data_IF_346963460121
#
_entry.id   IF_346963460121
#
_cell.length_a   1.000
_cell.length_b   1.000
_cell.length_c   1.000
_cell.angle_alpha   90.00
_cell.angle_beta   90.00
_cell.angle_gamma   90.00
#
_symmetry.space_group_name_H-M   'P 1'
#
loop_
_entity.id
_entity.type
_entity.pdbx_description
1 polymer ?
#
# COMPACT_ATOMS: atom_id res chain seq x y z
N UNK A 1 -31.36 20.31 33.14
CA UNK A 1 -32.95 20.98 33.14
C UNK A 1 -33.32 22.08 32.69
N UNK A 2 -32.83 23.27 32.75
CA UNK A 2 -32.42 24.66 32.61
C UNK A 2 -32.32 24.69 31.22
N UNK A 3 -31.76 24.18 30.48
CA UNK A 3 -30.81 24.26 29.50
C UNK A 3 -31.48 24.29 28.16
N UNK A 4 -32.66 23.37 27.64
CA UNK A 4 -33.71 23.10 26.99
C UNK A 4 -34.43 24.10 26.92
N UNK A 5 -34.80 25.20 27.71
CA UNK A 5 -35.75 26.40 27.96
C UNK A 5 -34.78 27.34 27.35
N UNK A 6 -33.67 27.59 27.16
CA UNK A 6 -33.04 28.70 26.32
C UNK A 6 -33.75 28.79 24.96
N UNK A 7 -33.25 27.41 24.45
CA UNK A 7 -33.58 27.44 22.81
C UNK A 7 -35.28 27.22 22.59
N UNK A 8 -36.05 26.72 23.97
CA UNK A 8 -37.14 26.98 23.71
C UNK A 8 -37.77 28.24 23.82
N UNK A 9 -37.55 28.75 24.71
CA UNK A 9 -37.88 30.48 25.13
C UNK A 9 -37.29 31.16 23.46
N UNK A 10 -36.22 31.34 23.25
CA UNK A 10 -35.67 32.09 21.83
C UNK A 10 -36.75 31.39 20.64
N UNK A 11 -37.14 30.14 20.82
CA UNK A 11 -38.06 29.51 19.62
C UNK A 11 -39.26 30.52 19.56
N UNK A 12 -39.80 30.52 21.10
CA UNK A 12 -41.29 30.73 21.61
C UNK A 12 -41.35 32.24 21.11
N UNK A 13 -40.23 33.09 21.21
CA UNK A 13 -40.03 34.27 21.11
C UNK A 13 -40.57 34.48 19.29
N UNK A 14 -39.54 33.97 18.70
CA UNK A 14 -39.34 34.20 17.43
C UNK A 14 -40.17 33.57 16.34
N UNK A 15 -41.03 32.63 17.18
CA UNK A 15 -42.06 31.89 16.22
C UNK A 15 -43.45 32.80 16.31
N UNK A 16 -43.41 33.05 17.13
CA UNK A 16 -44.60 34.58 17.29
C UNK A 16 -44.25 35.94 16.78
N UNK A 17 -43.21 35.47 16.39
CA UNK A 17 -42.93 37.37 15.97
C UNK A 17 -43.27 37.50 14.75
N UNK A 18 -44.00 38.30 14.27
CA UNK A 18 -44.01 38.62 12.96
C UNK A 18 -42.79 39.62 12.08
N UNK A 19 -41.72 39.35 11.91
CA UNK A 19 -40.53 40.69 11.59
C UNK A 19 -41.33 41.54 10.36
N UNK A 20 -40.82 42.99 10.48
CA UNK A 20 -41.31 43.12 9.09
C UNK A 20 -39.90 43.32 8.38
N UNK A 21 -38.63 43.86 8.63
CA UNK A 21 -37.02 42.96 8.06
C UNK A 21 -36.83 42.91 8.96
N UNK A 22 -35.49 41.82 9.08
CA UNK A 22 -34.49 41.83 9.36
C UNK A 22 -33.13 42.06 8.80
N UNK A 23 -32.32 43.23 9.49
CA UNK A 23 -30.92 43.47 8.60
C UNK A 23 -29.66 43.18 9.37
N UNK A 24 -28.67 42.29 8.54
CA UNK A 24 -27.30 42.11 9.13
C UNK A 24 -26.71 43.29 8.52
N UNK A 25 -26.10 44.37 10.04
CA UNK A 25 -24.92 44.88 9.55
C UNK A 25 -23.48 44.23 9.64
N UNK A 26 -22.36 44.74 9.59
CA UNK A 26 -20.96 44.20 10.03
C UNK A 26 -20.53 43.92 11.50
N UNK A 27 -21.66 44.66 12.48
CA UNK A 27 -21.39 44.25 14.08
C UNK A 27 -22.88 44.45 14.77
N UNK A 28 -23.91 44.43 13.43
CA UNK A 28 -25.26 44.53 14.26
C UNK A 28 -26.61 43.60 13.58
N UNK A 29 -27.11 43.73 14.31
CA UNK A 29 -28.61 43.06 13.73
C UNK A 29 -29.90 43.88 13.86
N UNK A 30 -30.92 44.03 12.83
CA UNK A 30 -31.62 45.25 13.26
C UNK A 30 -32.88 44.16 13.37
N UNK A 31 -33.36 44.02 13.73
CA UNK A 31 -34.96 43.39 14.13
C UNK A 31 -35.92 44.32 13.95
N UNK A 32 -36.76 44.62 12.75
CA UNK A 32 -37.49 45.41 12.30
C UNK A 32 -39.07 44.80 12.71
N UNK A 33 -39.61 44.85 13.35
CA UNK A 33 -41.24 44.69 14.07
C UNK A 33 -41.99 45.30 13.15
N UNK A 34 -43.37 44.72 12.84
CA UNK A 34 -44.79 45.48 12.08
C UNK A 34 -45.42 46.38 13.09
N UNK A 35 -45.21 46.16 14.65
CA UNK A 35 -45.74 46.51 15.61
C UNK A 35 -45.17 46.10 17.16
N UNK A 36 -44.91 46.85 17.91
CA UNK A 36 -44.62 46.63 18.86
C UNK A 36 -45.60 46.05 19.56
N UNK A 37 -45.36 44.55 20.13
CA UNK A 37 -46.19 43.30 20.98
C UNK A 37 -45.35 43.10 21.94
N UNK A 38 -45.95 41.89 22.49
CA UNK A 38 -45.57 41.07 23.58
C UNK A 38 -44.10 40.07 23.41
N UNK A 39 -43.98 40.39 22.17
CA UNK A 39 -42.84 39.30 21.48
C UNK A 39 -41.58 40.42 21.27
N UNK A 40 -41.90 41.28 20.90
CA UNK A 40 -40.60 42.55 20.96
C UNK A 40 -40.24 42.81 22.73
N UNK A 41 -41.05 43.08 23.73
CA UNK A 41 -40.12 42.64 24.73
C UNK A 41 -39.87 41.74 25.10
N UNK A 42 -39.93 40.37 24.68
CA UNK A 42 -39.73 39.24 25.18
C UNK A 42 -38.90 39.36 24.09
N UNK A 43 -38.12 39.81 23.27
CA UNK A 43 -36.65 39.45 22.55
C UNK A 43 -36.18 40.15 22.69
N UNK A 44 -36.63 41.62 23.37
CA UNK A 44 -35.75 42.19 24.07
C UNK A 44 -34.86 42.06 25.05
N UNK A 45 -36.44 41.54 26.19
CA UNK A 45 -35.62 40.40 27.55
C UNK A 45 -34.65 39.74 27.73
N UNK A 46 -34.67 38.92 26.10
CA UNK A 46 -33.98 37.76 25.65
C UNK A 46 -32.49 37.93 25.51
N UNK A 47 -32.67 39.37 24.39
CA UNK A 47 -31.32 40.06 24.08
C UNK A 47 -30.23 40.41 25.13
N UNK A 48 -31.19 41.19 25.87
CA UNK A 48 -30.68 41.72 27.28
C UNK A 48 -29.94 40.86 28.23
N UNK A 49 -30.76 39.65 28.12
CA UNK A 49 -30.02 39.26 29.13
C UNK A 49 -28.84 37.77 29.05
N UNK A 50 -28.68 38.35 27.48
CA UNK A 50 -27.29 37.33 27.04
C UNK A 50 -26.02 38.50 26.76
N UNK A 51 -26.75 39.93 27.09
CA UNK A 51 -26.18 40.94 26.75
C UNK A 51 -25.46 41.42 25.38
N UNK A 52 -26.77 40.97 24.38
CA UNK A 52 -26.44 41.14 22.43
C UNK A 52 -27.27 42.46 22.81
N UNK A 53 -28.26 42.66 23.75
CA UNK A 53 -29.13 44.09 23.11
C UNK A 53 -28.26 45.47 23.23
N UNK A 54 -28.36 45.86 22.14
CA UNK A 54 -27.46 47.63 22.44
C UNK A 54 -28.32 48.63 22.24
N UNK A 55 -29.19 48.83 21.58
CA UNK A 55 -30.15 50.26 21.03
C UNK A 55 -31.28 49.59 20.75
N UNK A 56 -32.81 50.88 21.45
CA UNK A 56 -33.93 50.49 20.70
C UNK A 56 -33.99 51.90 19.93
N UNK A 57 -34.92 51.77 18.64
CA UNK A 57 -35.40 52.63 17.57
C UNK A 57 -36.48 52.58 16.80
N UNK A 58 -37.37 52.79 17.70
CA UNK A 58 -38.83 53.19 17.30
C UNK A 58 -39.12 51.36 17.52
N UNK A 59 -39.65 50.75 16.23
CA UNK A 59 -39.86 49.07 16.00
C UNK A 59 -38.99 48.47 15.95
N UNK A 60 -37.17 48.93 15.67
CA UNK A 60 -36.43 48.36 15.45
C UNK A 60 -35.73 47.84 17.01
N UNK A 61 -34.66 46.53 17.03
CA UNK A 61 -34.30 46.17 18.11
C UNK A 61 -33.03 46.06 17.48
N UNK A 62 -31.71 46.37 17.66
CA UNK A 62 -30.48 46.84 17.47
C UNK A 62 -29.81 45.41 18.45
N UNK A 63 -29.28 43.98 17.93
CA UNK A 63 -28.48 43.26 18.74
C UNK A 63 -26.95 43.51 18.20
N UNK A 64 -25.61 43.42 19.45
CA UNK A 64 -24.34 43.01 18.98
C UNK A 64 -24.49 41.54 17.91
N UNK A 65 -24.02 41.68 17.21
CA UNK A 65 -23.38 40.17 16.55
C UNK A 65 -22.33 39.48 17.11
N UNK A 66 -21.66 40.23 17.88
CA UNK A 66 -20.56 39.81 19.10
C UNK A 66 -20.55 40.53 20.10
N UNK A 67 -20.63 39.42 20.86
CA UNK A 67 -20.89 40.21 22.56
C UNK A 67 -19.91 39.24 23.32
N UNK A 68 -18.47 40.08 23.56
CA UNK A 68 -17.38 38.85 23.68
C UNK A 68 -17.68 38.70 24.94
N UNK A 69 -18.99 39.09 26.33
CA UNK A 69 -19.24 38.69 27.05
C UNK A 69 -19.83 37.42 27.24
N UNK A 70 -20.57 37.04 25.64
CA UNK A 70 -21.43 36.51 25.83
C UNK A 70 -21.09 34.77 25.50
N UNK A 71 -20.35 34.81 25.02
CA UNK A 71 -19.60 33.18 24.36
C UNK A 71 -20.40 32.82 22.84
N UNK A 72 -21.67 33.89 22.69
CA UNK A 72 -22.80 33.13 21.34
C UNK A 72 -22.10 34.78 19.62
N UNK A 73 -22.30 33.83 18.81
CA UNK A 73 -22.05 34.93 17.61
C UNK A 73 -22.91 34.13 16.92
N UNK A 74 -23.57 35.57 16.17
CA UNK A 74 -24.87 35.48 15.68
C UNK A 74 -24.98 35.34 13.87
N UNK A 75 -25.27 34.85 13.08
CA UNK A 75 -25.13 34.65 11.84
C UNK A 75 -26.77 34.80 11.00
N UNK A 76 -26.36 35.85 9.79
CA UNK A 76 -27.86 35.85 8.92
C UNK A 76 -28.11 35.61 8.13
N UNK A 77 -27.03 34.13 7.80
CA UNK A 77 -27.37 33.30 6.79
C UNK A 77 -26.23 31.79 7.10
N UNK A 78 -26.87 30.65 7.00
CA UNK A 78 -25.74 29.62 6.69
C UNK A 78 -24.61 29.94 6.03
N UNK A 79 -24.66 30.73 4.90
CA UNK A 79 -23.13 30.90 4.08
C UNK A 79 -22.43 32.23 4.41
N UNK A 80 -22.88 33.02 5.61
CA UNK A 80 -22.38 34.33 6.37
C UNK A 80 -21.63 32.87 7.32
N UNK A 81 -22.08 31.69 8.15
CA UNK A 81 -21.59 31.45 9.14
C UNK A 81 -20.26 30.51 8.79
N UNK A 82 -20.66 29.81 7.41
CA UNK A 82 -19.85 28.80 6.91
C UNK A 82 -18.74 29.13 6.24
N UNK A 83 -18.56 30.39 5.72
CA UNK A 83 -18.02 31.71 5.10
C UNK A 83 -17.17 31.71 6.28
N UNK A 84 -17.19 32.40 7.97
CA UNK A 84 -16.49 32.58 8.98
C UNK A 84 -16.04 31.17 9.09
N UNK A 85 -16.54 30.27 9.11
CA UNK A 85 -16.21 28.58 9.81
C UNK A 85 -14.87 28.52 8.84
N UNK A 86 -15.00 28.72 7.77
CA UNK A 86 -13.62 28.44 6.65
C UNK A 86 -12.20 29.29 7.18
N UNK A 87 -12.66 30.73 7.21
CA UNK A 87 -11.60 31.44 7.80
C UNK A 87 -11.03 30.81 9.40
N UNK A 88 -11.90 30.68 9.78
CA UNK A 88 -10.89 30.29 11.35
C UNK A 88 -11.13 28.93 12.05
N UNK A 89 -11.15 28.04 11.25
CA UNK A 89 -11.42 26.90 11.29
C UNK A 89 -12.46 26.11 12.57
N UNK A 90 -12.97 26.56 14.10
CA UNK A 90 -13.59 25.92 14.40
C UNK A 90 -14.10 27.49 14.84
N UNK A 91 -15.70 27.35 15.43
CA UNK A 91 -16.47 28.80 15.97
C UNK A 91 -15.87 28.12 17.92
N UNK A 92 -15.10 29.21 18.08
CA UNK A 92 -14.99 29.32 19.81
C UNK A 92 -15.85 29.77 20.79
N UNK A 93 -17.57 29.99 20.22
CA UNK A 93 -18.19 30.49 20.72
C UNK A 93 -19.82 29.81 19.88
N UNK A 94 -20.71 29.50 21.09
CA UNK A 94 -22.09 29.29 20.67
C UNK A 94 -22.32 29.76 19.38
N UNK A 95 -23.30 29.37 17.95
CA UNK A 95 -23.73 30.03 17.11
C UNK A 95 -25.18 30.63 17.28
N UNK A 96 -25.83 31.30 16.56
CA UNK A 96 -26.87 31.26 16.10
C UNK A 96 -27.09 32.06 14.47
N UNK A 97 -27.59 30.86 13.74
CA UNK A 97 -27.70 31.33 12.36
C UNK A 97 -29.62 31.69 12.35
N UNK A 98 -29.70 32.66 12.30
CA UNK A 98 -31.11 33.27 11.80
C UNK A 98 -31.17 33.15 10.05
N UNK A 99 -32.02 32.26 9.74
CA UNK A 99 -32.37 32.26 8.16
C UNK A 99 -34.27 33.20 8.05
N UNK A 100 -34.06 34.10 7.70
CA UNK A 100 -34.88 34.98 7.74
C UNK A 100 -35.90 34.56 6.20
N UNK A 101 -35.17 33.98 5.06
CA UNK A 101 -36.19 33.62 4.20
C UNK A 101 -36.73 32.00 4.19
N UNK A 102 -36.50 31.44 5.16
CA UNK A 102 -37.11 30.27 5.27
C UNK A 102 -37.90 29.98 6.52
N UNK A 103 -37.59 31.27 7.78
CA UNK A 103 -38.39 31.08 8.60
C UNK A 103 -37.72 30.54 9.91
N UNK A 104 -36.23 30.17 9.84
CA UNK A 104 -35.97 28.77 10.68
C UNK A 104 -34.34 29.21 11.25
N UNK A 105 -34.65 29.05 11.98
CA UNK A 105 -33.00 29.13 12.97
C UNK A 105 -32.40 27.66 13.45
N UNK A 106 -31.12 28.10 13.33
CA UNK A 106 -29.97 27.14 13.75
C UNK A 106 -28.77 27.58 14.95
N UNK A 107 -29.28 26.51 16.16
CA UNK A 107 -28.16 27.03 17.09
C UNK A 107 -27.19 26.09 17.64
N UNK A 108 -26.31 26.25 17.75
CA UNK A 108 -25.28 25.27 18.24
C UNK A 108 -24.44 25.69 19.50
N UNK A 109 -24.74 24.86 20.46
CA UNK A 109 -24.14 25.34 21.81
C UNK A 109 -22.75 24.70 21.95
N UNK A 110 -21.38 25.35 22.22
CA UNK A 110 -20.26 25.04 22.31
C UNK A 110 -20.08 23.79 23.37
N UNK A 111 -20.75 23.92 24.22
CA UNK A 111 -20.63 23.46 25.63
C UNK A 111 -21.59 21.73 25.65
N UNK A 112 -21.97 21.54 24.53
CA UNK A 112 -22.49 20.32 24.49
C UNK A 112 -21.89 19.48 23.46
N UNK A 113 -21.63 20.33 22.10
CA UNK A 113 -20.71 19.49 20.85
C UNK A 113 -22.27 19.41 20.04
N UNK A 114 -23.47 19.82 20.78
CA UNK A 114 -24.62 19.25 20.19
C UNK A 114 -24.90 20.43 19.18
N UNK A 115 -25.10 20.30 18.51
CA UNK A 115 -26.05 21.13 17.31
C UNK A 115 -27.67 20.83 16.71
N UNK A 116 -28.67 21.99 17.40
CA UNK A 116 -29.86 21.99 16.97
C UNK A 116 -30.48 22.74 15.53
N UNK A 117 -31.23 21.92 14.95
CA UNK A 117 -32.05 23.09 13.84
C UNK A 117 -32.99 23.00 14.55
N UNK A 118 -34.05 23.71 14.76
CA UNK A 118 -34.92 23.75 14.80
C UNK A 118 -36.09 24.43 13.57
N UNK A 119 -36.73 23.18 12.69
CA UNK A 119 -37.48 23.97 11.59
C UNK A 119 -38.86 23.23 11.83
N UNK A 120 -39.33 24.75 11.73
CA UNK A 120 -41.00 24.14 11.94
C UNK A 120 -41.46 24.17 13.26
N UNK A 121 -40.47 24.16 14.00
CA UNK A 121 -40.59 23.51 15.32
C UNK A 121 -40.41 22.45 15.82
N UNK A 122 -39.86 22.04 14.76
CA UNK A 122 -38.84 20.23 15.60
C UNK A 122 -37.64 20.42 15.60
N UNK A 123 -37.38 19.57 16.52
CA UNK A 123 -35.26 19.66 16.56
C UNK A 123 -35.18 18.62 15.54
N UNK A 124 -34.56 18.96 14.70
CA UNK A 124 -33.93 17.82 13.77
C UNK A 124 -32.36 17.78 14.15
N UNK A 125 -31.67 16.85 14.60
CA UNK A 125 -30.77 16.74 14.97
C UNK A 125 -30.05 16.59 13.65
N UNK A 126 -28.99 17.68 13.83
CA UNK A 126 -28.16 18.12 12.58
C UNK A 126 -27.29 17.25 12.46
N UNK A 127 -27.22 17.31 11.44
CA UNK A 127 -26.04 16.43 10.46
C UNK A 127 -25.40 17.71 9.98
N UNK A 128 -26.04 18.83 9.43
CA UNK A 128 -25.04 20.52 9.38
C UNK A 128 -23.61 20.66 9.81
N UNK A 129 -23.62 20.58 11.16
CA UNK A 129 -22.34 21.21 11.72
C UNK A 129 -21.26 19.42 11.65
N UNK A 130 -21.62 18.27 11.73
CA UNK A 130 -20.79 17.68 11.92
C UNK A 130 -20.65 17.45 10.42
N UNK A 131 -21.45 17.36 9.30
CA UNK A 131 -20.73 17.07 7.67
C UNK A 131 -20.03 18.16 7.67
N UNK A 132 -19.88 20.01 8.17
CA UNK A 132 -19.28 20.59 7.71
C UNK A 132 -18.02 20.54 8.39
N UNK A 133 -17.82 19.86 9.79
CA UNK A 133 -16.91 19.89 10.55
C UNK A 133 -15.28 18.16 9.38
N UNK A 134 -16.27 17.32 8.77
CA UNK A 134 -15.95 16.37 7.90
C UNK A 134 -15.67 17.02 6.07
N UNK A 135 -16.42 18.03 5.75
CA UNK A 135 -16.34 18.60 4.46
C UNK A 135 -15.58 19.25 4.70
N UNK A 136 -15.36 20.30 5.39
CA UNK A 136 -14.08 21.83 5.03
C UNK A 136 -12.48 21.54 4.96
N UNK A 137 -12.21 19.97 5.76
CA UNK A 137 -11.24 19.79 6.17
C UNK A 137 -10.75 19.15 5.12
N UNK A 138 -11.88 17.94 4.45
CA UNK A 138 -11.58 17.42 3.33
C UNK A 138 -11.42 18.21 1.88
N UNK A 139 -12.30 18.88 1.88
CA UNK A 139 -11.69 20.13 0.75
C UNK A 139 -10.77 20.57 0.89
N UNK A 140 -10.38 21.16 2.13
CA UNK A 140 -9.08 21.90 2.04
C UNK A 140 -7.83 21.16 1.68
N UNK A 141 -8.50 19.90 2.03
CA UNK A 141 -6.81 18.48 2.03
C UNK A 141 -6.75 18.59 0.40
N UNK A 142 -7.85 18.49 -0.10
CA UNK A 142 -7.78 18.40 -1.84
C UNK A 142 -7.22 19.26 -2.81
N UNK A 143 -7.65 20.56 -2.12
CA UNK A 143 -7.16 22.21 -2.44
C UNK A 143 -5.41 22.04 -2.19
N UNK A 144 -5.44 21.89 -0.70
CA UNK A 144 -3.82 22.17 -0.61
C UNK A 144 -2.62 20.72 -1.11
N UNK A 145 -3.46 19.38 -1.40
CA UNK A 145 -2.81 18.63 -1.76
C UNK A 145 -2.44 18.35 -3.44
N UNK A 146 -1.24 18.71 -3.64
CA UNK A 146 -0.67 18.30 -4.86
C UNK A 146 -1.13 17.05 -6.07
N UNK A 147 -1.13 15.95 -4.66
CA UNK A 147 -0.74 14.65 -5.23
C UNK A 147 -2.03 14.48 -5.70
N UNK A 148 -2.94 15.11 -5.18
CA UNK A 148 -4.38 14.82 -5.44
C UNK A 148 -5.32 16.08 -6.66
N UNK A 149 -4.57 17.33 -6.35
CA UNK A 149 -5.15 18.09 -7.31
C UNK A 149 -4.04 19.42 -7.73
N UNK A 150 -4.11 19.32 -9.64
CA UNK A 150 -3.49 20.40 -10.65
C UNK A 150 -2.81 21.55 -9.64
N UNK A 151 -4.51 21.75 -10.05
CA UNK A 151 -4.65 23.00 -9.82
C UNK A 151 -6.17 23.70 -9.14
N UNK A 152 -5.39 24.54 -8.20
CA UNK A 152 -7.03 24.89 -7.37
C UNK A 152 -7.55 26.60 -8.26
N UNK A 153 -8.71 26.83 -8.64
CA UNK A 153 -8.65 28.48 -8.93
C UNK A 153 -10.15 28.39 -7.46
N UNK A 154 -9.08 29.04 -6.77
CA UNK A 154 -9.92 30.15 -5.60
C UNK A 154 -11.50 30.82 -5.87
N UNK A 155 -11.16 31.64 -7.26
CA UNK A 155 -12.25 32.46 -7.87
C UNK A 155 -12.98 31.79 -8.37
N UNK A 156 -12.96 31.14 -9.43
CA UNK A 156 -14.37 30.46 -10.21
C UNK A 156 -14.45 29.22 -9.26
N UNK A 157 -13.78 28.58 -7.88
CA UNK A 157 -14.22 27.39 -7.09
C UNK A 157 -14.21 25.88 -7.69
N UNK A 158 -12.88 26.44 -8.88
CA UNK A 158 -12.66 24.97 -9.40
C UNK A 158 -11.75 24.26 -9.06
N UNK A 159 -11.28 23.34 -8.51
CA UNK A 159 -9.92 22.32 -8.90
C UNK A 159 -9.86 21.41 -10.31
N UNK A 160 -8.86 21.11 -10.16
CA UNK A 160 -8.64 20.43 -11.63
C UNK A 160 -7.90 19.08 -11.49
N UNK A 161 -8.40 17.85 -11.22
CA UNK A 161 -7.91 16.79 -11.29
C UNK A 161 -7.34 16.33 -12.71
N UNK A 162 -6.06 15.55 -12.55
CA UNK A 162 -5.58 15.19 -13.75
C UNK A 162 -5.23 12.87 -13.49
N UNK A 163 -5.41 12.55 -14.03
CA UNK A 163 -5.25 11.21 -14.03
C UNK A 163 -4.24 11.16 -14.62
N UNK A 164 -3.14 10.43 -13.50
CA UNK A 164 -1.81 9.32 -14.31
C UNK A 164 -2.04 8.19 -14.73
N UNK A 165 -3.06 8.20 -16.02
CA UNK A 165 -2.63 7.09 -16.54
C UNK A 165 -2.46 6.73 -18.08
N UNK A 166 -2.91 6.10 -18.87
CA UNK A 166 -2.69 5.84 -20.01
C UNK A 166 -2.89 6.44 -20.95
N UNK A 167 -4.13 7.34 -20.37
CA UNK A 167 -5.33 8.13 -20.91
C UNK A 167 -5.28 8.84 -20.17
N UNK A 168 -4.71 10.28 -20.01
CA UNK A 168 -4.88 11.42 -19.87
C UNK A 168 -6.04 12.30 -19.53
N UNK A 169 -6.87 11.77 -18.52
CA UNK A 169 -8.61 12.29 -18.42
C UNK A 169 -7.88 13.44 -17.47
N UNK A 170 -8.34 15.05 -17.70
CA UNK A 170 -8.37 15.84 -16.98
C UNK A 170 -9.93 16.41 -17.07
N UNK A 171 -10.01 16.43 -15.60
CA UNK A 171 -11.52 16.86 -15.09
C UNK A 171 -11.60 18.28 -14.43
N UNK A 172 -12.23 18.84 -14.21
CA UNK A 172 -12.48 20.13 -13.70
C UNK A 172 -13.91 19.72 -12.83
N UNK A 173 -13.33 20.26 -11.00
CA UNK A 173 -14.52 19.87 -10.42
C UNK A 173 -14.66 21.00 -9.48
N UNK A 174 -16.30 21.25 -9.63
CA UNK A 174 -16.70 22.60 -8.76
C UNK A 174 -16.79 22.43 -7.06
N UNK A 175 -16.29 23.42 -6.72
CA UNK A 175 -16.91 23.28 -4.99
C UNK A 175 -17.86 24.75 -4.72
N UNK A 176 -18.16 24.23 -3.68
CA UNK A 176 -19.24 25.19 -3.14
C UNK A 176 -18.40 25.25 -1.14
N UNK A 177 -18.62 26.81 -0.80
CA UNK A 177 -17.95 26.38 0.86
C UNK A 177 -18.92 26.02 1.64
N UNK A 178 -20.37 26.48 0.72
CA UNK A 178 -21.72 26.01 1.32
C UNK A 178 -22.00 25.04 0.72
N UNK A 179 -22.83 23.57 0.54
CA UNK A 179 -23.70 22.81 -0.43
C UNK A 179 -24.99 22.71 0.40
N UNK A 180 -26.25 22.73 0.06
CA UNK A 180 -27.29 22.71 1.27
C UNK A 180 -27.36 20.95 0.87
N UNK A 181 -26.99 20.28 -0.12
CA UNK A 181 -27.16 18.54 -0.09
C UNK A 181 -26.24 17.71 0.39
N UNK A 182 -25.08 18.53 1.02
CA UNK A 182 -24.07 17.79 1.49
C UNK A 182 -24.66 17.85 3.17
N UNK A 183 -25.41 19.20 3.62
CA UNK A 183 -25.51 19.65 5.03
C UNK A 183 -27.31 18.79 5.11
N UNK A 184 -27.93 18.44 4.64
CA UNK A 184 -29.52 17.81 4.40
C UNK A 184 -29.42 16.31 4.65
N UNK A 185 -28.18 15.78 4.11
CA UNK A 185 -28.30 14.06 4.06
C UNK A 185 -26.94 13.53 5.66
N UNK A 186 -27.89 12.67 5.87
CA UNK A 186 -27.12 11.85 7.28
C UNK A 186 -25.87 11.06 6.26
N UNK A 187 -24.69 11.27 6.38
CA UNK A 187 -23.38 10.69 6.10
C UNK A 187 -22.98 9.99 7.43
N UNK A 188 -23.25 8.96 7.07
CA UNK A 188 -22.96 7.49 7.51
C UNK A 188 -20.94 7.53 7.65
N UNK A 189 -20.23 8.33 8.09
CA UNK A 189 -18.40 8.24 8.05
C UNK A 189 -18.14 8.83 9.03
N UNK A 190 -17.31 8.16 10.04
CA UNK A 190 -16.79 8.79 11.02
C UNK A 190 -15.28 10.09 10.74
N UNK A 191 -15.12 10.92 11.50
CA UNK A 191 -13.79 11.78 11.13
C UNK A 191 -12.88 11.29 11.54
N UNK A 192 -12.72 10.11 12.17
CA UNK A 192 -11.84 9.22 12.90
C UNK A 192 -11.05 8.23 11.63
N UNK A 193 -11.94 8.33 10.59
CA UNK A 193 -11.50 7.20 9.38
C UNK A 193 -11.09 8.33 8.43
N UNK A 194 -11.57 9.51 8.28
CA UNK A 194 -10.80 10.54 7.76
C UNK A 194 -9.26 10.62 8.27
N UNK A 195 -8.79 11.05 9.30
CA UNK A 195 -7.97 11.34 9.45
C UNK A 195 -7.27 10.49 9.39
N UNK A 196 -7.31 9.13 10.15
CA UNK A 196 -6.76 8.02 9.35
C UNK A 196 -6.17 7.74 7.74
N UNK A 197 -7.44 8.35 7.42
CA UNK A 197 -7.22 8.29 6.03
C UNK A 197 -5.84 9.05 5.78
N UNK A 198 -5.86 10.41 5.78
CA UNK A 198 -5.04 11.94 6.24
C UNK A 198 -3.42 11.34 6.14
N UNK A 199 -3.40 10.62 7.68
CA UNK A 199 -2.43 9.85 7.89
C UNK A 199 -1.63 9.11 6.87
N UNK A 200 -2.53 7.84 6.72
CA UNK A 200 -1.82 7.45 5.58
C UNK A 200 -1.14 7.89 4.73
N UNK A 201 -1.96 9.05 4.39
CA UNK A 201 -1.63 9.72 3.45
C UNK A 201 -0.10 10.88 3.31
N UNK A 202 -0.06 10.74 4.41
CA UNK A 202 1.51 11.57 4.86
C UNK A 202 2.48 11.03 5.17
N UNK A 203 2.56 9.37 4.40
CA UNK A 203 3.36 8.69 4.57
C UNK A 203 4.09 8.37 3.19
N UNK A 204 5.28 8.48 2.93
CA UNK A 204 6.06 8.15 2.21
C UNK A 204 5.70 6.63 1.19
N UNK A 205 5.34 5.49 1.78
CA UNK A 205 4.99 4.92 1.40
C UNK A 205 3.89 4.37 0.89
N UNK A 206 3.32 5.56 0.53
CA UNK A 206 1.52 5.24 0.17
C UNK A 206 0.92 6.30 -1.03
N UNK A 207 1.96 6.71 -1.88
CA UNK A 207 1.97 7.21 -2.66
C UNK A 207 0.99 6.81 -3.98
N UNK A 208 1.75 5.20 -4.11
CA UNK A 208 0.46 4.52 -5.19
C UNK A 208 -0.45 4.33 -4.91
N UNK A 209 -1.53 4.54 -3.92
CA UNK A 209 -2.78 4.28 -2.84
C UNK A 209 -3.16 5.70 -3.20
N UNK A 210 -2.15 7.03 -3.24
CA UNK A 210 -2.99 8.09 -4.02
C UNK A 210 -3.55 8.30 -4.71
N UNK A 211 -2.17 7.64 -5.72
CA UNK A 211 -2.23 7.66 -7.12
C UNK A 211 -3.77 7.04 -7.50
N UNK A 212 -3.81 5.77 -6.75
CA UNK A 212 -5.09 4.66 -6.98
C UNK A 212 -6.46 5.86 -6.75
N UNK A 213 -6.38 6.49 -5.74
CA UNK A 213 -7.78 7.06 -5.16
C UNK A 213 -8.04 8.22 -6.60
N UNK A 214 -7.05 8.98 -6.49
CA UNK A 214 -6.95 10.21 -7.41
C UNK A 214 -7.32 9.48 -8.80
N UNK A 215 -7.29 8.17 -9.29
CA UNK A 215 -7.94 7.54 -10.16
C UNK A 215 -8.99 7.13 -10.41
N UNK A 216 -9.40 6.29 -9.01
CA UNK A 216 -10.75 6.11 -8.62
C UNK A 216 -11.94 7.71 -8.68
N UNK A 217 -11.74 8.50 -7.80
CA UNK A 217 -11.93 10.21 -8.19
C UNK A 217 -12.36 10.46 -9.34
N UNK A 218 -11.24 10.78 -10.28
CA UNK A 218 -11.37 11.17 -11.81
C UNK A 218 -12.23 10.06 -12.28
N UNK A 219 -12.55 9.01 -12.25
CA UNK A 219 -13.25 7.90 -13.02
C UNK A 219 -14.80 7.83 -12.67
N UNK A 220 -14.76 7.95 -11.42
CA UNK A 220 -16.20 8.55 -10.90
C UNK A 220 -16.72 9.66 -11.40
N UNK A 221 -15.83 10.47 -11.35
CA UNK A 221 -16.49 12.00 -11.42
C UNK A 221 -17.11 11.85 -13.14
N UNK A 222 -15.75 11.67 -13.95
CA UNK A 222 -16.39 11.56 -15.84
C UNK A 222 -17.21 10.84 -15.91
N UNK A 223 -17.87 9.47 -14.94
CA UNK A 223 -19.58 9.29 -15.34
C UNK A 223 -19.99 9.93 -15.00
N UNK A 224 -20.21 11.26 -14.25
CA UNK A 224 -21.34 11.90 -13.78
C UNK A 224 -21.27 12.81 -15.04
N UNK A 225 -22.82 13.18 -15.19
CA UNK A 225 -23.16 14.40 -15.86
C UNK A 225 -22.51 15.70 -15.94
N UNK A 226 -22.12 16.73 -16.86
CA UNK A 226 -21.26 17.69 -16.04
C UNK A 226 -21.57 18.89 -15.12
N UNK A 227 -22.92 18.88 -15.04
CA UNK A 227 -23.86 19.54 -13.63
C UNK A 227 -23.32 18.99 -12.61
N UNK A 228 -22.96 17.61 -12.26
CA UNK A 228 -22.48 16.86 -10.81
C UNK A 228 -20.89 16.40 -11.01
N UNK A 229 -20.70 17.32 -11.71
CA UNK A 229 -18.90 17.52 -11.43
C UNK A 229 -18.74 18.22 -10.41
N UNK A 230 -19.22 17.87 -9.09
CA UNK A 230 -18.66 18.42 -7.82
C UNK A 230 -17.71 18.22 -7.11
N UNK A 231 -17.45 19.06 -5.97
CA UNK A 231 -16.87 18.25 -4.81
C UNK A 231 -17.77 17.42 -3.66
N UNK A 232 -18.87 18.22 -3.57
CA UNK A 232 -20.04 17.38 -2.85
C UNK A 232 -20.73 15.88 -3.53
N UNK A 233 -20.33 15.92 -4.57
CA UNK A 233 -20.35 14.40 -5.18
C UNK A 233 -19.36 13.54 -4.70
N UNK A 234 -18.36 14.10 -4.97
CA UNK A 234 -17.41 13.38 -4.15
C UNK A 234 -17.37 13.29 -2.25
N UNK A 235 -17.60 13.89 -2.04
CA UNK A 235 -17.70 13.59 -0.48
C UNK A 235 -19.23 12.98 -0.06
N UNK A 236 -20.24 13.21 -0.48
CA UNK A 236 -20.99 11.73 -0.85
C UNK A 236 -20.85 10.33 -0.72
N UNK A 237 -19.69 10.21 -1.77
CA UNK A 237 -19.59 8.81 -2.23
C UNK A 237 -18.08 8.66 -1.65
N UNK A 238 -17.37 9.14 -0.47
CA UNK A 238 -16.43 9.10 0.19
C UNK A 238 -15.78 7.59 0.52
N UNK A 239 -17.31 7.24 1.06
CA UNK A 239 -16.34 5.48 1.72
C UNK A 239 -16.83 4.58 0.67
N UNK A 240 -17.15 4.65 -0.58
CA UNK A 240 -17.40 3.88 -1.77
C UNK A 240 -15.99 4.23 -2.34
N UNK A 241 -15.70 5.77 -2.66
CA UNK A 241 -14.36 5.90 -3.29
C UNK A 241 -13.24 5.05 -2.46
N UNK A 242 -13.07 5.40 -1.08
CA UNK A 242 -11.79 4.90 -0.34
C UNK A 242 -11.78 2.95 -0.25
N UNK A 243 -13.63 2.63 -0.17
CA UNK A 243 -13.41 1.28 -0.24
C UNK A 243 -12.59 0.52 -1.72
N UNK A 244 -13.23 1.21 -2.79
CA UNK A 244 -12.64 1.01 -3.97
C UNK A 244 -11.23 1.09 -4.51
N UNK A 245 -10.67 1.73 -3.96
CA UNK A 245 -9.73 2.29 -3.88
C UNK A 245 -8.46 1.48 -3.04
N UNK A 246 -8.79 0.85 -1.94
CA UNK A 246 -8.29 0.21 -0.93
C UNK A 246 -8.39 -1.39 -1.58
N UNK A 247 -9.36 -1.57 -2.40
CA UNK A 247 -9.47 -3.01 -3.12
C UNK A 247 -8.57 -3.27 -4.05
N UNK A 248 -8.55 -2.21 -5.49
CA UNK A 248 -7.77 -1.75 -6.57
C UNK A 248 -6.39 -1.78 -5.87
N UNK A 249 -5.89 -0.99 -5.04
CA UNK A 249 -4.43 -1.16 -4.09
C UNK A 249 -4.51 -2.28 -3.95
N UNK A 250 -5.03 -3.23 -3.08
CA UNK A 250 -4.90 -4.30 -2.72
C UNK A 250 -4.59 -5.45 -3.95
N UNK A 251 -5.24 -5.34 -4.56
CA UNK A 251 -5.00 -6.17 -6.04
C UNK A 251 -3.56 -5.70 -6.98
N UNK A 252 -3.12 -4.53 -6.77
CA UNK A 252 -1.94 -3.77 -7.62
C UNK A 252 -0.71 -4.22 -6.94
N UNK A 253 -1.03 -4.18 -5.20
CA UNK A 253 0.58 -4.99 -4.76
C UNK A 253 0.65 -6.33 -4.59
N UNK A 254 -0.76 -6.80 -4.97
CA UNK A 254 -0.73 -9.06 -5.10
C UNK A 254 0.12 -8.83 -6.27
N UNK A 255 -0.48 -8.10 -7.51
CA UNK A 255 0.19 -7.93 -8.41
C UNK A 255 1.73 -8.00 -8.52
N UNK A 256 2.31 -6.59 -7.76
CA UNK A 256 3.25 -6.43 -7.85
C UNK A 256 4.42 -7.10 -6.74
N UNK A 257 4.09 -7.70 -5.83
CA UNK A 257 4.53 -9.19 -5.12
C UNK A 257 4.65 -10.09 -5.45
N UNK A 258 3.52 -10.20 -6.34
CA UNK A 258 4.01 -11.88 -6.96
C UNK A 258 5.08 -11.59 -8.48
N UNK A 259 4.49 -10.41 -8.94
CA UNK A 259 6.20 -10.24 -10.15
C UNK A 259 7.57 -10.14 -9.47
N UNK A 260 7.82 -9.62 -8.37
CA UNK A 260 8.74 -9.88 -7.17
C UNK A 260 9.43 -10.85 -7.21
N UNK A 261 8.55 -11.90 -6.56
CA UNK A 261 9.03 -13.06 -6.30
C UNK A 261 9.16 -14.00 -7.20
N UNK A 262 8.42 -13.82 -8.25
CA UNK A 262 8.59 -14.43 -9.65
C UNK A 262 10.10 -13.89 -10.11
N UNK A 263 10.33 -12.91 -10.29
CA UNK A 263 11.82 -12.08 -10.46
C UNK A 263 12.28 -12.82 -9.67
N UNK A 264 12.80 -12.57 -8.12
CA UNK A 264 13.74 -13.22 -7.70
C UNK A 264 13.89 -14.79 -7.43
N UNK A 265 13.02 -15.43 -8.28
CA UNK A 265 12.95 -17.31 -7.77
C UNK A 265 13.54 -17.74 -9.13
N UNK A 266 13.43 -16.92 -10.38
CA UNK A 266 14.05 -17.14 -11.57
C UNK A 266 15.64 -16.61 -11.48
N UNK A 267 15.58 -15.53 -10.60
CA UNK A 267 17.48 -15.38 -10.71
C UNK A 267 17.79 -16.65 -9.94
N UNK A 268 17.06 -17.18 -8.69
CA UNK A 268 17.84 -18.41 -7.92
C UNK A 268 17.61 -19.41 -8.70
N UNK A 269 16.53 -19.77 -9.49
CA UNK A 269 16.80 -20.54 -10.48
C UNK A 269 18.21 -20.56 -11.39
N UNK A 270 17.90 -19.54 -12.33
CA UNK A 270 18.99 -19.48 -12.93
C UNK A 270 20.54 -19.43 -12.03
N UNK A 271 20.88 -19.00 -11.12
CA UNK A 271 22.23 -19.18 -9.82
C UNK A 271 22.41 -21.10 -10.04
N UNK A 272 21.00 -21.74 -9.26
CA UNK A 272 21.18 -22.98 -9.36
C UNK A 272 21.80 -24.19 -10.16
N UNK A 273 21.24 -23.73 -11.67
CA UNK A 273 21.64 -24.40 -13.29
C UNK A 273 23.19 -23.51 -13.62
N UNK A 274 23.24 -22.68 -12.85
CA UNK A 274 24.89 -22.38 -13.36
C UNK A 274 25.87 -23.46 -12.37
N UNK A 275 25.57 -23.06 -11.06
CA UNK A 275 26.39 -24.15 -10.12
C UNK A 275 26.19 -25.26 -10.23
N UNK A 276 25.19 -26.10 -10.64
CA UNK A 276 24.98 -27.47 -11.26
C UNK A 276 25.36 -27.59 -12.60
N UNK A 277 25.64 -26.77 -13.07
CA UNK A 277 26.53 -26.86 -15.05
C UNK A 277 28.08 -26.82 -14.59
N UNK A 278 28.31 -25.80 -13.79
CA UNK A 278 29.92 -26.19 -13.29
C UNK A 278 30.14 -27.01 -12.99
N UNK A 279 29.18 -27.52 -11.82
CA UNK A 279 29.48 -28.86 -11.34
C UNK A 279 29.56 -30.19 -12.29
N UNK A 280 28.75 -30.32 -13.28
CA UNK A 280 28.53 -31.09 -14.31
C UNK A 280 29.61 -31.46 -14.81
N UNK A 281 30.24 -30.29 -15.22
CA UNK A 281 31.66 -30.00 -16.14
C UNK A 281 32.58 -30.07 -15.53
N UNK A 282 32.38 -29.99 -14.36
CA UNK A 282 33.77 -30.34 -13.79
C UNK A 282 34.13 -31.53 -13.68
N UNK A 283 33.08 -32.27 -13.34
CA UNK A 283 32.67 -34.13 -13.08
C UNK A 283 33.09 -34.62 -14.51
N UNK A 284 32.85 -34.37 -15.70
CA UNK A 284 32.77 -34.56 -17.22
C UNK A 284 34.16 -34.58 -17.72
N UNK A 285 34.93 -33.36 -16.64
CA UNK A 285 36.51 -33.17 -17.60
C UNK A 285 37.21 -34.18 -16.44
N UNK A 286 36.66 -34.51 -15.54
CA UNK A 286 37.75 -35.32 -14.55
C UNK A 286 37.39 -36.95 -15.38
N UNK A 287 35.62 -37.00 -15.64
CA UNK A 287 35.85 -38.21 -16.59
C UNK A 287 36.71 -39.29 -17.64
N UNK A 288 36.65 -38.24 -18.88
CA UNK A 288 37.92 -38.01 -19.56
C UNK A 288 39.32 -38.21 -19.01
N UNK A 289 39.73 -37.34 -18.30
CA UNK A 289 41.13 -36.94 -18.11
C UNK A 289 41.88 -38.16 -16.95
N UNK A 290 40.98 -39.25 -16.16
CA UNK A 290 41.25 -39.81 -15.08
C UNK A 290 41.65 -41.45 -16.31
N UNK A 291 41.28 -41.90 -17.02
CA UNK A 291 41.14 -42.68 -18.20
C UNK A 291 42.28 -42.58 -18.61
N UNK A 292 41.83 -41.62 -19.69
CA UNK A 292 43.37 -41.35 -20.39
C UNK A 292 44.80 -41.29 -19.86
N UNK A 293 44.61 -40.55 -18.77
CA UNK A 293 45.48 -40.26 -17.96
C UNK A 293 46.40 -41.14 -17.18
N UNK A 294 45.71 -42.72 -17.01
CA UNK A 294 46.37 -44.01 -16.85
C UNK A 294 46.40 -44.72 -17.63
N UNK A 295 45.94 -44.38 -19.05
CA UNK A 295 46.08 -45.17 -20.05
C UNK A 295 47.36 -44.45 -20.94
N UNK A 296 47.90 -43.22 -20.83
CA UNK A 296 49.28 -42.46 -21.13
C UNK A 296 50.20 -43.16 -20.01
N UNK A 297 49.71 -43.27 -19.08
CA UNK A 297 51.04 -43.49 -18.43
C UNK A 297 51.41 -45.36 -18.26
N UNK A 298 50.37 -46.40 -18.19
CA UNK A 298 50.53 -47.63 -18.89
C UNK A 298 51.51 -47.52 -19.72
N UNK A 299 50.71 -47.24 -21.09
CA UNK A 299 51.35 -47.44 -21.99
C UNK A 299 52.66 -46.64 -22.10
N UNK A 300 53.19 -45.12 -21.78
CA UNK A 300 54.35 -45.13 -21.74
C UNK A 300 55.70 -46.02 -21.07
N UNK A 301 55.04 -46.57 -20.14
CA UNK A 301 55.55 -47.66 -19.18
C UNK A 301 56.02 -48.74 -20.00
N UNK A 302 55.55 -49.66 -20.63
CA UNK A 302 55.75 -50.11 -21.82
C UNK A 302 56.65 -50.12 -22.87
N UNK A 303 56.40 -48.95 -23.13
CA UNK A 303 57.49 -48.63 -23.72
C UNK A 303 59.02 -48.24 -23.18
N UNK A 304 59.26 -48.12 -22.29
CA UNK A 304 60.68 -47.95 -21.67
C UNK A 304 60.55 -49.26 -21.11
N UNK A 305 62.06 -49.19 -21.29
CA UNK A 305 63.01 -50.68 -20.73
C UNK A 305 63.20 -50.42 -19.58
N UNK A 306 62.27 -50.79 -18.06
CA UNK A 306 62.38 -49.39 -17.04
C UNK A 306 63.22 -51.31 -16.21
N UNK A 307 63.95 -50.31 -15.36
CA UNK A 307 63.62 -51.15 -14.29
C UNK A 307 62.77 -51.56 -13.37
N UNK A 308 62.43 -52.51 -12.40
CA UNK A 308 61.75 -52.88 -11.63
C UNK A 308 61.43 -51.46 -10.87
N UNK A 309 62.35 -50.93 -10.14
CA UNK A 309 62.80 -50.00 -9.37
C UNK A 309 61.43 -48.70 -9.76
N UNK A 310 61.54 -48.16 -11.11
CA UNK A 310 61.14 -47.63 -11.54
C UNK A 310 59.31 -47.58 -11.89
N UNK A 311 59.16 -49.28 -12.06
CA UNK A 311 57.97 -50.08 -11.87
C UNK A 311 57.16 -48.92 -10.85
N UNK A 312 57.43 -49.98 -9.74
CA UNK A 312 56.79 -49.50 -8.21
C UNK A 312 56.74 -47.78 -7.76
N UNK A 313 57.82 -47.17 -8.49
CA UNK A 313 57.98 -45.39 -8.57
C UNK A 313 57.05 -45.13 -8.83
N UNK A 314 56.53 -45.71 -10.49
CA UNK A 314 55.29 -45.45 -11.06
C UNK A 314 53.60 -45.88 -10.29
N UNK A 315 54.02 -46.67 -10.09
CA UNK A 315 52.79 -47.37 -9.47
C UNK A 315 52.35 -46.49 -8.43
N UNK A 316 53.13 -46.03 -7.71
CA UNK A 316 52.89 -45.26 -6.53
C UNK A 316 52.84 -43.81 -7.08
N UNK A 317 53.13 -43.40 -7.96
CA UNK A 317 52.60 -41.78 -8.63
C UNK A 317 51.05 -41.82 -8.66
N UNK A 318 50.88 -43.04 -9.64
CA UNK A 318 49.52 -43.17 -9.75
C UNK A 318 48.42 -43.48 -8.89
N UNK A 319 49.28 -44.28 -8.03
CA UNK A 319 47.97 -44.72 -6.52
C UNK A 319 47.87 -43.37 -5.77
N UNK A 320 49.35 -42.09 -5.97
CA UNK A 320 48.78 -41.23 -5.49
C UNK A 320 47.75 -40.01 -6.07
N UNK A 321 47.93 -40.16 -7.25
CA UNK A 321 47.16 -39.46 -8.08
C UNK A 321 45.80 -39.60 -8.24
N UNK A 322 45.66 -41.39 -7.94
CA UNK A 322 43.83 -41.44 -7.73
C UNK A 322 42.99 -41.41 -6.68
N UNK A 323 44.16 -41.88 -5.43
CA UNK A 323 43.81 -41.51 -4.29
C UNK A 323 43.00 -40.06 -4.34
N UNK A 324 44.04 -38.47 -4.71
CA UNK A 324 43.98 -37.21 -4.86
C UNK A 324 42.52 -37.30 -5.47
N UNK A 325 42.38 -37.83 -6.26
CA UNK A 325 40.91 -37.77 -7.46
C UNK A 325 39.64 -38.40 -6.24
N UNK A 326 39.79 -39.32 -6.51
CA UNK A 326 39.10 -39.77 -5.27
C UNK A 326 38.57 -38.71 -3.57
N UNK A 327 39.60 -38.54 -3.73
CA UNK A 327 39.15 -37.15 -2.30
C UNK A 327 38.85 -35.89 -3.04
N UNK A 328 38.97 -35.80 -3.98
CA UNK A 328 37.97 -34.63 -4.50
C UNK A 328 37.02 -34.41 -5.32
N UNK A 329 36.54 -35.83 -5.88
CA UNK A 329 35.15 -36.50 -5.81
C UNK A 329 34.31 -36.37 -4.47
N UNK A 330 35.11 -36.96 -3.65
CA UNK A 330 34.36 -36.69 -2.22
C UNK A 330 34.14 -35.85 -1.85
N UNK A 331 34.90 -34.62 -1.83
CA UNK A 331 34.52 -33.15 -1.38
C UNK A 331 33.17 -32.23 -1.99
N UNK A 332 33.90 -32.68 -3.15
CA UNK A 332 32.51 -32.96 -4.49
C UNK A 332 31.04 -32.84 -4.28
N UNK A 333 31.11 -34.45 -3.66
CA UNK A 333 29.71 -34.99 -3.53
C UNK A 333 29.22 -34.98 -2.14
N UNK A 334 29.99 -33.94 -1.07
CA UNK A 334 29.47 -33.12 -0.03
C UNK A 334 28.54 -31.97 -0.19
N UNK A 335 29.40 -30.87 -1.21
CA UNK A 335 29.20 -29.97 -1.98
C UNK A 335 27.62 -30.03 -2.54
N UNK A 336 27.32 -31.15 -3.51
CA UNK A 336 26.00 -31.73 -3.64
C UNK A 336 24.90 -31.72 -3.19
N UNK A 337 24.84 -32.76 -1.89
CA UNK A 337 24.18 -33.21 -0.97
C UNK A 337 24.06 -31.81 0.06
N UNK A 338 25.03 -31.02 -0.10
CA UNK A 338 24.45 -29.44 0.40
C UNK A 338 23.43 -28.95 -0.21
N UNK A 339 24.18 -28.70 -1.41
CA UNK A 339 23.07 -27.79 -2.29
C UNK A 339 21.58 -28.37 -2.52
N UNK A 340 21.71 -30.05 -2.53
CA UNK A 340 20.43 -30.73 -2.70
C UNK A 340 19.42 -30.20 -1.57
N UNK A 341 19.99 -30.43 -0.40
CA UNK A 341 19.47 -30.27 1.19
C UNK A 341 18.95 -28.43 1.18
N UNK A 342 19.96 -27.88 0.49
CA UNK A 342 19.16 -26.31 0.97
C UNK A 342 17.99 -25.86 0.16
N UNK A 343 18.50 -26.80 -1.53
CA UNK A 343 17.34 -26.49 -2.70
C UNK A 343 15.80 -27.43 -1.81
N UNK A 344 15.72 -28.47 -1.00
CA UNK A 344 15.04 -28.73 -0.48
C UNK A 344 14.42 -28.05 0.50
N UNK A 345 15.17 -27.45 1.67
CA UNK A 345 14.48 -26.56 2.74
C UNK A 345 14.07 -25.68 2.13
N UNK A 346 14.69 -24.71 0.89
CA UNK A 346 14.48 -23.59 0.28
C UNK A 346 12.76 -23.60 -0.03
N UNK A 347 12.52 -24.81 -1.11
CA UNK A 347 10.95 -25.15 -1.31
C UNK A 347 10.34 -25.62 -0.81
N UNK A 348 10.51 -26.44 0.98
CA UNK A 348 9.47 -26.48 1.94
C UNK A 348 9.09 -24.66 2.20
N UNK A 349 10.04 -24.37 2.68
CA UNK A 349 9.83 -22.90 3.00
C UNK A 349 9.34 -22.03 2.07
N UNK A 350 9.12 -22.35 0.36
CA UNK A 350 9.11 -21.29 -0.24
C UNK A 350 7.37 -21.94 -0.61
N UNK A 351 7.06 -22.91 -0.24
CA UNK A 351 5.62 -24.16 -0.45
C UNK A 351 4.80 -23.49 0.79
N UNK A 352 5.58 -23.10 1.86
CA UNK A 352 4.51 -22.64 3.19
C UNK A 352 4.14 -21.29 3.07
N UNK A 353 5.69 -20.14 2.71
CA UNK A 353 4.66 -19.13 2.63
C UNK A 353 4.22 -18.48 1.50
N UNK A 354 4.19 -18.81 0.15
CA UNK A 354 3.72 -18.87 -1.18
C UNK A 354 2.68 -19.54 -1.99
N UNK A 355 1.76 -20.73 -0.94
CA UNK A 355 1.15 -22.04 -1.60
C UNK A 355 0.52 -21.36 -3.04
N UNK A 356 -0.12 -20.45 -3.39
CA UNK A 356 -0.43 -20.31 -4.87
C UNK A 356 0.54 -20.07 -6.09
N UNK A 357 1.35 -19.61 -5.44
CA UNK A 357 3.30 -19.49 -6.44
C UNK A 357 3.35 -20.36 -6.81
N UNK A 358 3.69 -21.43 -5.92
CA UNK A 358 4.33 -22.80 -5.51
C UNK A 358 4.16 -23.80 -6.40
N UNK A 359 2.19 -23.67 -7.22
CA UNK A 359 1.70 -24.24 -8.13
C UNK A 359 2.59 -24.64 -9.52
N UNK A 360 2.89 -22.89 -9.63
CA UNK A 360 3.35 -22.70 -11.18
C UNK A 360 4.73 -23.00 -11.32
N UNK A 361 5.05 -22.89 -10.12
CA UNK A 361 6.86 -23.62 -9.90
C UNK A 361 7.19 -24.78 -9.62
N UNK A 362 6.25 -24.98 -9.15
CA UNK A 362 6.11 -26.88 -9.08
C UNK A 362 6.94 -28.06 -9.72
N UNK A 363 6.71 -27.99 -11.13
CA UNK A 363 7.71 -28.47 -12.22
C UNK A 363 9.19 -27.85 -12.49
N UNK A 364 9.81 -27.03 -11.72
CA UNK A 364 10.93 -26.21 -12.15
C UNK A 364 11.39 -26.70 -10.90
N UNK A 365 11.15 -26.59 -9.51
CA UNK A 365 11.26 -27.49 -8.29
C UNK A 365 11.67 -28.77 -8.78
N UNK A 366 11.41 -29.85 -9.40
CA UNK A 366 11.09 -31.01 -9.43
C UNK A 366 12.08 -31.35 -10.50
N UNK A 367 11.87 -30.57 -11.44
CA UNK A 367 13.08 -30.75 -12.35
C UNK A 367 14.49 -30.31 -11.80
N UNK A 368 15.08 -29.51 -10.97
CA UNK A 368 15.88 -28.98 -10.40
C UNK A 368 16.60 -30.43 -9.67
N UNK A 369 15.31 -30.99 -8.67
CA UNK A 369 15.98 -32.29 -7.62
C UNK A 369 16.48 -33.33 -8.28
N UNK A 370 15.40 -33.48 -9.73
CA UNK A 370 15.88 -34.84 -10.44
C UNK A 370 17.08 -34.46 -11.08
N UNK A 371 17.37 -33.02 -11.57
CA UNK A 371 18.79 -32.87 -12.45
C UNK A 371 19.71 -33.14 -11.22
N UNK A 372 19.82 -32.38 -9.54
CA UNK A 372 20.78 -33.01 -8.63
C UNK A 372 20.90 -34.58 -8.62
N UNK A 373 19.81 -34.94 -8.40
CA UNK A 373 20.00 -36.05 -8.55
C UNK A 373 20.34 -36.94 -9.56
N UNK A 374 20.26 -36.85 -10.85
CA UNK A 374 21.27 -37.47 -11.79
C UNK A 374 22.35 -37.14 -11.69
N UNK A 375 22.90 -35.76 -11.08
CA UNK A 375 24.53 -35.34 -10.85
C UNK A 375 24.79 -36.31 -9.84
N UNK A 376 24.53 -36.73 -9.02
CA UNK A 376 25.02 -37.47 -7.57
C UNK A 376 25.51 -38.75 -8.38
N UNK A 377 24.00 -39.36 -8.94
CA UNK A 377 24.13 -40.72 -9.87
C UNK A 377 25.36 -41.04 -10.89
N UNK A 378 25.88 -39.93 -11.64
CA UNK A 378 26.77 -40.05 -12.32
C UNK A 378 28.15 -39.91 -11.62
N UNK A 379 28.47 -38.98 -10.43
CA UNK A 379 29.69 -39.11 -9.67
C UNK A 379 29.65 -40.24 -9.15
N UNK A 380 28.53 -41.08 -8.58
CA UNK A 380 28.53 -42.53 -7.98
C UNK A 380 29.11 -43.72 -9.31
N UNK A 381 28.30 -43.44 -10.26
CA UNK A 381 29.22 -44.31 -11.44
C UNK A 381 30.87 -44.11 -11.72
N UNK A 382 31.58 -42.80 -11.42
CA UNK A 382 32.65 -42.44 -11.68
C UNK A 382 33.07 -43.36 -10.78
N UNK A 383 32.45 -43.17 -9.41
CA UNK A 383 33.62 -43.73 -8.48
C UNK A 383 33.48 -45.28 -8.50
N UNK A 384 32.67 -46.00 -9.26
CA UNK A 384 32.49 -47.30 -9.01
C UNK A 384 33.27 -47.34 -10.27
N UNK A 385 33.27 -47.14 -11.07
CA UNK A 385 34.35 -47.28 -12.35
C UNK A 385 35.80 -46.98 -11.67
N UNK A 386 36.51 -45.61 -10.97
CA UNK A 386 37.83 -45.88 -10.39
C UNK A 386 38.00 -47.05 -9.71
N UNK A 387 37.12 -47.51 -9.14
CA UNK A 387 37.14 -48.84 -8.14
C UNK A 387 37.38 -50.14 -8.95
N UNK A 388 36.78 -50.23 -9.91
CA UNK A 388 37.20 -51.32 -11.11
C UNK A 388 38.32 -51.57 -11.82
N UNK A 389 39.02 -50.20 -12.00
CA UNK A 389 40.16 -50.01 -12.55
C UNK A 389 41.07 -50.51 -11.41
N UNK A 390 40.66 -50.06 -9.90
CA UNK A 390 41.93 -50.80 -9.02
C UNK A 390 41.65 -52.07 -9.00
N UNK A 391 41.11 -52.81 -8.91
CA UNK A 391 40.84 -54.53 -8.85
C UNK A 391 41.52 -54.87 -10.05
N UNK A 392 41.64 -54.32 -11.25
CA UNK A 392 41.92 -54.53 -12.48
C UNK A 392 43.22 -54.22 -12.35
N UNK A 393 43.78 -53.18 -11.96
CA UNK A 393 45.45 -52.90 -11.23
C UNK A 393 45.97 -54.11 -10.60
N UNK A 394 45.32 -54.61 -9.11
CA UNK A 394 45.91 -55.24 -8.26
C UNK A 394 45.65 -56.65 -8.95
N UNK A 395 44.73 -57.14 -9.60
CA UNK A 395 44.97 -58.94 -10.24
C UNK A 395 46.11 -58.71 -11.25
N UNK A 396 46.36 -57.75 -11.87
CA UNK A 396 47.47 -57.47 -12.93
C UNK A 396 48.80 -57.41 -12.42
N UNK A 397 48.73 -56.76 -11.18
CA UNK A 397 50.08 -56.61 -10.15
C UNK A 397 50.43 -58.04 -9.30
N UNK A 398 49.51 -58.79 -8.83
CA UNK A 398 49.34 -59.98 -8.50
C UNK A 398 49.46 -61.00 -8.96
N UNK A 399 49.26 -60.97 -10.53
CA UNK A 399 49.80 -62.16 -11.69
C UNK A 399 50.75 -61.69 -12.41
N UNK A 400 51.69 -60.64 -12.35
CA UNK A 400 53.15 -60.03 -12.78
C UNK A 400 54.15 -60.70 -11.76
N UNK A 401 53.61 -60.24 -10.84
CA UNK A 401 54.39 -60.50 -9.30
C UNK A 401 54.19 -62.40 -8.90
N UNK A 402 53.59 -62.95 -9.37
CA UNK A 402 53.28 -64.51 -8.97
C UNK A 402 53.94 -64.90 -10.36
N UNK A 403 54.34 -64.59 -11.22
CA UNK A 403 54.68 -65.16 -12.94
C UNK A 403 55.91 -64.23 -13.02
N UNK A 404 56.80 -64.14 -12.45
CA UNK A 404 58.31 -63.40 -12.47
C UNK A 404 58.44 -63.80 -13.83
N UNK A 405 58.66 -63.56 -15.00
CA UNK A 405 58.87 -64.07 -16.33
C UNK A 405 60.18 -63.86 -16.19
N UNK A 406 60.90 -64.89 -16.53
CA UNK A 406 62.48 -64.79 -17.15
C UNK A 406 62.44 -64.12 -18.24
N UNK A 407 62.73 -62.70 -18.18
CA UNK A 407 63.28 -61.93 -19.53
C UNK A 407 62.10 -62.07 -20.36
N UNK A 408 60.87 -60.80 -20.22
CA UNK A 408 59.96 -60.82 -21.13
C UNK A 408 61.31 -60.57 -22.68
N UNK A 409 61.06 -61.05 -24.21
CA UNK A 409 61.67 -61.02 -25.19
C UNK A 409 60.69 -59.55 -25.50
N UNK A 410 61.18 -57.89 -26.11
CA UNK A 410 60.15 -57.26 -26.25
C UNK A 410 58.96 -57.89 -27.24
N UNK A 411 57.93 -57.15 -26.63
CA UNK A 411 56.57 -57.57 -28.10
C UNK A 411 56.44 -56.67 -28.57
N UNK A 412 57.11 -57.12 -30.03
CA UNK A 412 56.84 -56.45 -31.29
C UNK A 412 55.40 -55.53 -31.32
N UNK A 413 54.87 -54.76 -30.89
CA UNK A 413 53.43 -54.01 -31.15
C UNK A 413 53.46 -53.51 -32.61
N UNK A 414 53.63 -54.43 -33.37
CA UNK A 414 53.48 -53.93 -35.16
C UNK A 414 52.06 -53.97 -35.10
N UNK A 415 51.42 -53.19 -34.94
CA UNK A 415 49.84 -52.82 -34.87
C UNK A 415 49.79 -51.17 -34.44
N UNK A 416 49.86 -50.24 -35.00
CA UNK A 416 49.55 -49.07 -35.05
C UNK A 416 49.82 -48.28 -36.49
#
# INVERSE_FOLDING_TARGET
MQRNNILGELYAILSDTTFKSIHFRPREIDFQFKEKGNTFEALKTFLNSYGLFQEESGNILVASKDAETTGVSIYGSYEMLFQQLYENDDPDRSLLVLNPTRNDFFFYEKSSGDATVIDEGRIIETFYLHNYRLYLPLLKLFRNNRSLTEFDDAILRKMLMIENGKEKNLINISYKIFDQLVFSKKVDFDFIELQKWVEYNNTPNHQEWISSFKHNVVFFISSQADENRTFTEIFLNLPFLIANTTRDYNIFMSGFSFEKISRELKDEKRKYFEDLNQAQDKIKSQVIAVPLSIGTSIYAFFQMEADIRTFYFILAMVGIYIFFICWYLYLYDRDLIKLSSEIKEETETFQTRYPGVYDIFKKDFLYITKKVRSVIWLSWVIKLTILLDWIILLVYILFVVSHPASTPKPYNFKFL
#
